data_IF_431588925676
#
_entry.id   IF_431588925676
#
_cell.length_a   1.000
_cell.length_b   1.000
_cell.length_c   1.000
_cell.angle_alpha   90.00
_cell.angle_beta   90.00
_cell.angle_gamma   90.00
#
_symmetry.space_group_name_H-M   'P 1'
#
loop_
_entity.id
_entity.type
_entity.pdbx_description
1 polymer ?
#
# COMPACT_ATOMS: atom_id res chain seq x y z
N UNK A 1 51.98 8.37 -63.66
CA UNK A 1 52.13 7.69 -62.49
C UNK A 1 50.74 8.32 -61.76
N UNK A 2 49.47 7.56 -61.12
CA UNK A 2 48.58 7.40 -60.68
C UNK A 2 47.97 8.97 -60.70
N UNK A 3 46.59 8.65 -61.44
CA UNK A 3 45.40 9.56 -61.61
C UNK A 3 43.59 8.81 -61.12
N UNK A 4 43.98 7.40 -61.72
CA UNK A 4 43.36 6.31 -62.11
C UNK A 4 42.59 5.41 -60.78
N UNK A 5 43.32 5.73 -59.44
CA UNK A 5 42.71 5.28 -58.24
C UNK A 5 41.66 6.32 -57.92
N UNK A 6 40.93 7.41 -58.03
CA UNK A 6 40.02 7.79 -56.88
C UNK A 6 38.45 7.64 -57.29
N UNK A 7 38.23 6.98 -58.39
CA UNK A 7 37.24 6.63 -58.90
C UNK A 7 36.38 5.71 -58.33
N UNK A 8 37.69 4.83 -57.66
CA UNK A 8 36.89 3.67 -56.85
C UNK A 8 36.72 3.48 -55.38
N UNK A 9 37.89 4.72 -54.99
CA UNK A 9 37.55 4.70 -53.27
C UNK A 9 36.05 5.89 -53.14
N UNK A 10 35.48 6.41 -53.91
CA UNK A 10 34.15 6.87 -53.67
C UNK A 10 32.74 5.76 -53.22
N UNK A 11 33.18 4.57 -53.93
CA UNK A 11 32.15 4.27 -53.70
C UNK A 11 31.98 3.39 -51.96
N UNK A 12 33.28 3.43 -51.42
CA UNK A 12 33.79 3.21 -49.90
C UNK A 12 32.87 4.26 -48.97
N UNK A 13 32.78 4.86 -49.43
CA UNK A 13 32.78 6.16 -48.33
C UNK A 13 31.49 6.22 -48.59
N UNK A 14 29.97 5.64 -49.69
CA UNK A 14 29.41 5.83 -49.01
C UNK A 14 28.60 4.75 -48.67
N UNK A 15 29.23 3.34 -48.39
CA UNK A 15 28.52 2.10 -47.93
C UNK A 15 28.77 2.23 -46.72
N UNK A 16 30.28 3.13 -46.03
CA UNK A 16 30.58 3.33 -44.70
C UNK A 16 29.16 4.00 -43.84
N UNK A 17 28.64 5.54 -44.63
CA UNK A 17 27.86 6.37 -44.25
C UNK A 17 26.55 5.40 -44.04
N UNK A 18 26.30 3.89 -45.37
CA UNK A 18 24.73 3.51 -45.02
C UNK A 18 25.00 2.83 -43.89
N UNK A 19 26.09 2.03 -43.48
CA UNK A 19 26.20 1.06 -42.60
C UNK A 19 25.76 1.76 -41.12
N UNK A 20 26.70 3.29 -41.13
CA UNK A 20 26.40 4.10 -39.45
C UNK A 20 25.12 4.33 -39.93
N UNK A 21 24.47 4.77 -40.51
CA UNK A 21 23.10 5.65 -40.16
C UNK A 21 22.16 4.08 -39.87
N UNK A 22 22.01 2.75 -40.88
CA UNK A 22 21.45 1.78 -40.34
C UNK A 22 21.61 1.59 -38.73
N UNK A 23 23.02 1.45 -38.46
CA UNK A 23 23.64 1.01 -36.87
C UNK A 23 22.68 2.49 -36.12
N UNK A 24 23.21 3.30 -36.38
CA UNK A 24 22.76 4.43 -35.59
C UNK A 24 20.98 4.60 -34.97
N UNK A 25 20.26 4.67 -36.48
CA UNK A 25 18.51 4.36 -36.57
C UNK A 25 18.37 3.03 -35.80
N UNK A 26 18.91 1.41 -35.57
CA UNK A 26 18.80 0.70 -34.83
C UNK A 26 18.92 0.94 -33.51
N UNK A 27 20.24 1.87 -32.73
CA UNK A 27 20.22 1.91 -32.01
C UNK A 27 19.22 2.81 -31.06
N UNK A 28 18.84 4.03 -31.97
CA UNK A 28 17.61 4.85 -31.78
C UNK A 28 16.36 4.43 -31.23
N UNK A 29 16.26 3.31 -32.02
CA UNK A 29 14.58 2.42 -31.73
C UNK A 29 14.68 1.73 -31.05
N UNK A 30 15.73 0.91 -30.80
CA UNK A 30 16.24 0.01 -29.76
C UNK A 30 15.64 0.53 -28.06
N UNK A 31 16.72 2.06 -28.07
CA UNK A 31 16.14 2.90 -27.09
C UNK A 31 14.78 3.06 -27.36
N UNK A 32 14.15 3.40 -27.52
CA UNK A 32 12.88 3.98 -27.58
C UNK A 32 11.53 2.70 -27.39
N UNK A 33 11.96 1.58 -27.74
CA UNK A 33 11.25 0.61 -27.44
C UNK A 33 11.42 0.43 -25.74
N UNK A 34 12.43 0.31 -25.30
CA UNK A 34 12.66 0.84 -23.82
C UNK A 34 11.91 1.90 -22.86
N UNK A 35 12.36 3.12 -23.52
CA UNK A 35 11.43 3.80 -23.10
C UNK A 35 10.27 3.99 -22.92
N UNK A 36 9.20 3.19 -23.72
CA UNK A 36 8.02 3.29 -24.15
C UNK A 36 7.65 1.82 -22.84
N UNK A 37 8.18 0.79 -22.54
CA UNK A 37 8.02 0.22 -21.69
C UNK A 37 7.91 0.41 -20.30
N UNK A 38 8.85 1.25 -19.64
CA UNK A 38 8.80 1.84 -18.63
C UNK A 38 7.72 3.32 -18.68
N UNK A 39 7.52 3.86 -19.50
CA UNK A 39 6.20 4.74 -19.39
C UNK A 39 5.27 3.90 -18.76
N UNK A 40 4.89 2.50 -19.09
CA UNK A 40 3.77 1.92 -18.83
C UNK A 40 3.64 1.26 -17.17
N UNK A 41 4.98 1.27 -17.03
CA UNK A 41 5.23 0.66 -15.01
C UNK A 41 5.17 2.34 -14.25
N UNK A 42 5.44 3.44 -14.87
CA UNK A 42 4.74 4.90 -14.38
C UNK A 42 4.01 5.17 -14.40
N UNK A 43 2.58 4.59 -15.47
CA UNK A 43 1.00 4.56 -14.91
C UNK A 43 0.63 4.09 -13.91
N UNK A 44 1.39 2.67 -13.69
CA UNK A 44 0.30 2.00 -12.15
C UNK A 44 1.17 2.47 -10.92
N UNK A 45 2.28 3.42 -11.09
CA UNK A 45 2.70 4.04 -9.99
C UNK A 45 1.19 4.91 -9.28
N UNK A 46 0.60 5.56 -9.87
CA UNK A 46 -0.21 6.90 -10.17
C UNK A 46 -1.45 6.47 -9.37
N UNK A 47 -1.95 5.36 -9.55
CA UNK A 47 -3.08 4.34 -8.62
C UNK A 47 -2.27 3.30 -7.52
N UNK A 48 -0.93 3.42 -7.50
CA UNK A 48 -0.42 2.42 -6.64
C UNK A 48 -0.85 3.38 -5.15
N UNK A 49 -0.08 4.99 -5.16
CA UNK A 49 -0.04 5.42 -4.28
C UNK A 49 -1.11 5.78 -3.77
N UNK A 50 -2.61 5.97 -3.96
CA UNK A 50 -3.28 6.00 -3.36
C UNK A 50 -4.19 4.93 -2.34
N UNK A 51 -3.84 3.23 -3.05
CA UNK A 51 -4.29 2.62 -2.37
C UNK A 51 -3.46 2.26 -1.39
N UNK A 52 -1.66 2.71 -1.41
CA UNK A 52 -0.85 2.10 -0.32
C UNK A 52 -1.30 3.45 0.79
N UNK A 53 -1.64 4.85 0.47
CA UNK A 53 -1.92 5.49 1.04
C UNK A 53 -3.10 5.06 2.14
N UNK A 54 -3.84 4.68 1.99
CA UNK A 54 -5.16 3.97 1.99
C UNK A 54 -5.00 3.06 3.46
N UNK A 55 -4.35 1.97 2.86
CA UNK A 55 -3.60 0.92 3.85
C UNK A 55 -2.94 1.69 4.95
N UNK A 56 -2.44 2.60 4.68
CA UNK A 56 -1.35 3.11 5.79
C UNK A 56 -2.07 3.91 6.76
N UNK A 57 -3.29 4.78 5.89
CA UNK A 57 -4.21 5.24 7.21
C UNK A 57 -5.31 4.08 8.23
N UNK A 58 -4.86 3.30 7.60
CA UNK A 58 -6.04 2.33 8.36
C UNK A 58 -4.96 1.88 9.36
N UNK A 59 -3.71 1.47 8.97
CA UNK A 59 -2.49 0.99 9.81
C UNK A 59 -2.60 1.91 11.08
N UNK A 60 -2.26 3.40 10.39
CA UNK A 60 -2.42 4.24 11.62
C UNK A 60 -3.70 4.16 12.77
N UNK A 61 -4.55 4.17 12.74
CA UNK A 61 -6.20 3.96 12.88
C UNK A 61 -6.08 2.74 14.20
N UNK A 62 -5.57 1.41 13.05
CA UNK A 62 -5.26 0.20 14.54
C UNK A 62 -4.09 0.69 15.48
N UNK A 63 -2.66 1.24 15.15
CA UNK A 63 -2.19 1.34 16.18
C UNK A 63 -2.86 2.95 16.54
N UNK A 64 -3.28 3.52 16.73
CA UNK A 64 -4.06 4.29 17.38
C UNK A 64 -5.00 4.24 18.61
N UNK A 65 -5.91 2.83 18.00
CA UNK A 65 -6.87 2.22 18.78
C UNK A 65 -5.85 1.48 19.78
N UNK A 66 -4.82 0.33 19.40
CA UNK A 66 -3.98 0.20 20.66
C UNK A 66 -3.66 1.24 21.91
N UNK A 67 -3.34 2.41 21.20
CA UNK A 67 -3.55 3.68 22.17
C UNK A 67 -4.47 3.67 23.18
N UNK A 68 -5.01 3.72 22.93
CA UNK A 68 -6.42 3.99 23.85
C UNK A 68 -6.75 2.75 24.40
N UNK A 69 -6.73 1.09 23.97
CA UNK A 69 -7.03 0.26 24.77
C UNK A 69 -6.48 0.19 26.27
N UNK A 70 -4.73 0.61 26.20
CA UNK A 70 -4.05 0.71 27.53
C UNK A 70 -4.02 2.12 28.27
N UNK A 71 -5.41 2.69 28.02
CA UNK A 71 -5.60 3.64 28.80
C UNK A 71 -6.23 3.05 30.41
N UNK A 72 -5.80 3.59 31.58
CA UNK A 72 -6.35 3.47 32.60
C UNK A 72 -7.75 3.78 33.14
N UNK A 73 -8.50 5.21 32.67
CA UNK A 73 -9.15 5.58 32.89
C UNK A 73 -10.32 5.22 31.49
N UNK A 74 -11.39 4.56 32.34
CA UNK A 74 -12.69 4.23 31.15
C UNK A 74 -13.18 5.08 30.65
N UNK A 75 -13.21 6.12 30.99
CA UNK A 75 -14.11 7.48 30.38
C UNK A 75 -13.16 7.84 28.97
N UNK A 76 -11.75 7.63 29.36
CA UNK A 76 -10.78 8.19 28.58
C UNK A 76 -10.70 7.30 27.23
N UNK A 77 -10.83 5.93 27.56
CA UNK A 77 -11.05 5.25 26.87
C UNK A 77 -11.89 4.93 26.19
N UNK A 78 -13.24 4.87 26.17
CA UNK A 78 -14.19 4.69 25.86
C UNK A 78 -14.37 6.12 24.48
N UNK A 79 -14.11 7.22 24.99
CA UNK A 79 -14.00 7.96 24.29
C UNK A 79 -12.80 8.11 23.30
N UNK A 80 -11.48 7.89 23.37
CA UNK A 80 -10.60 7.74 22.59
C UNK A 80 -11.07 6.94 21.58
N UNK A 81 -11.36 5.80 21.80
CA UNK A 81 -11.99 4.63 20.83
C UNK A 81 -13.54 4.90 19.78
N UNK A 82 -14.39 5.76 20.40
CA UNK A 82 -15.25 6.51 19.92
C UNK A 82 -14.66 7.73 18.55
N UNK A 83 -13.91 8.19 19.23
CA UNK A 83 -12.89 9.77 18.16
C UNK A 83 -12.06 8.54 17.39
N UNK A 84 -11.76 7.39 17.36
CA UNK A 84 -10.60 6.52 16.81
C UNK A 84 -11.22 6.02 15.53
N UNK A 85 -12.63 4.82 16.10
CA UNK A 85 -12.74 4.58 15.31
C UNK A 85 -14.17 4.82 14.20
N UNK A 86 -14.62 6.05 14.88
CA UNK A 86 -15.98 6.30 14.42
C UNK A 86 -17.06 5.80 14.69
N UNK A 87 -16.86 4.69 15.82
CA UNK A 87 -18.29 4.04 16.21
C UNK A 87 -18.53 5.07 17.36
N UNK A 88 -20.15 5.08 17.52
CA UNK A 88 -21.08 5.23 18.75
C UNK A 88 -20.65 4.64 19.85
N UNK A 89 -20.57 5.28 20.86
CA UNK A 89 -19.97 4.75 21.90
C UNK A 89 -21.17 3.88 22.45
N UNK A 90 -22.62 3.75 21.97
CA UNK A 90 -23.67 2.38 22.07
C UNK A 90 -23.55 1.02 21.83
N UNK A 91 -22.52 1.62 20.55
CA UNK A 91 -22.00 0.10 19.53
C UNK A 91 -20.82 -0.15 19.93
N UNK A 92 -20.03 0.11 20.66
CA UNK A 92 -18.77 -0.72 21.12
C UNK A 92 -19.02 -1.60 22.03
N UNK A 93 -18.10 -2.90 21.77
CA UNK A 93 -18.45 -4.28 22.41
C UNK A 93 -18.34 -4.07 23.99
N UNK A 94 -19.37 -4.79 24.61
CA UNK A 94 -19.05 -4.72 25.85
C UNK A 94 -17.92 -5.02 26.87
N UNK A 95 -17.32 -6.20 25.95
CA UNK A 95 -15.51 -6.33 26.23
C UNK A 95 -14.69 -5.72 26.65
N UNK A 96 -15.15 -4.34 25.64
CA UNK A 96 -13.89 -3.02 26.28
C UNK A 96 -14.66 -2.13 27.65
N UNK A 97 -15.55 -2.65 28.51
CA UNK A 97 -15.89 -2.27 29.86
C UNK A 97 -14.69 -2.89 31.07
N UNK A 98 -14.15 -2.28 31.28
CA UNK A 98 -13.17 -2.88 32.64
C UNK A 98 -11.88 -2.80 32.51
N UNK A 99 -11.15 -3.08 33.85
CA UNK A 99 -9.76 -2.76 34.20
C UNK A 99 -8.50 -3.47 33.39
N UNK A 100 -8.43 -3.53 32.31
CA UNK A 100 -7.62 -3.84 31.42
C UNK A 100 -6.79 -5.37 31.98
N UNK A 101 -7.34 -6.36 31.52
CA UNK A 101 -6.80 -7.26 31.91
C UNK A 101 -6.92 -7.59 30.39
N UNK A 102 -6.13 -8.50 30.31
CA UNK A 102 -5.14 -7.88 28.78
C UNK A 102 -5.87 -9.39 27.66
N UNK A 103 -6.90 -10.43 29.04
CA UNK A 103 -8.04 -10.85 27.63
C UNK A 103 -9.04 -10.07 27.35
N UNK A 104 -9.79 -8.96 28.03
CA UNK A 104 -10.55 -8.28 27.62
C UNK A 104 -10.08 -7.14 26.53
N UNK A 105 -9.06 -6.90 26.21
CA UNK A 105 -8.32 -6.24 25.66
C UNK A 105 -8.29 -6.96 23.93
N UNK A 106 -7.77 -7.95 23.84
CA UNK A 106 -7.71 -8.60 22.88
C UNK A 106 -9.77 -8.44 22.07
N UNK A 107 -10.10 -8.98 23.09
CA UNK A 107 -11.87 -9.37 22.60
C UNK A 107 -12.65 -7.91 22.35
N UNK A 108 -12.01 -7.23 23.22
CA UNK A 108 -12.61 -5.55 22.78
C UNK A 108 -11.80 -5.09 21.53
N UNK A 109 -10.80 -5.19 21.59
CA UNK A 109 -10.04 -4.97 19.94
C UNK A 109 -10.72 -5.69 18.76
N UNK A 110 -10.96 -6.91 18.48
CA UNK A 110 -11.58 -7.43 17.96
C UNK A 110 -12.71 -7.12 17.47
N UNK A 111 -13.82 -7.16 18.40
CA UNK A 111 -15.29 -6.34 18.14
C UNK A 111 -15.17 -5.20 17.60
N UNK A 112 -14.06 -3.77 18.18
CA UNK A 112 -14.00 -2.60 17.76
C UNK A 112 -13.82 -2.75 16.01
N UNK A 113 -12.48 -3.33 15.65
CA UNK A 113 -12.25 -3.88 14.12
C UNK A 113 -13.91 -4.50 13.46
N UNK A 114 -14.29 -5.56 14.21
CA UNK A 114 -15.16 -6.04 13.49
C UNK A 114 -16.72 -4.74 13.13
N UNK A 115 -16.73 -3.78 14.23
CA UNK A 115 -18.09 -2.86 13.98
C UNK A 115 -16.91 -1.99 12.96
N UNK A 116 -15.48 -1.33 12.95
CA UNK A 116 -15.13 -0.65 12.36
C UNK A 116 -15.01 -1.01 10.54
N UNK A 117 -15.39 -2.59 10.04
CA UNK A 117 -15.18 -3.10 9.02
C UNK A 117 -16.97 -3.17 8.43
N UNK A 118 -17.86 -2.97 9.78
CA UNK A 118 -19.65 -2.66 9.12
C UNK A 118 -20.38 -1.16 9.14
N UNK A 119 -19.14 -0.19 9.27
CA UNK A 119 -19.11 1.19 9.00
C UNK A 119 -19.86 1.48 7.82
N UNK A 120 -20.36 2.27 7.20
CA UNK A 120 -20.55 2.36 5.88
C UNK A 120 -19.94 3.03 5.42
N UNK A 121 -19.23 2.35 3.77
CA UNK A 121 -18.20 2.56 2.85
C UNK A 121 -17.55 4.32 2.57
N UNK A 122 -18.68 4.85 2.72
CA UNK A 122 -18.08 6.59 3.07
C UNK A 122 -16.95 6.81 4.46
N UNK A 123 -17.14 6.42 5.19
CA UNK A 123 -16.49 6.28 6.79
C UNK A 123 -15.12 5.85 6.38
N UNK A 124 -15.05 4.67 5.10
CA UNK A 124 -14.04 3.71 5.34
C UNK A 124 -13.37 4.26 3.95
N UNK A 125 -13.53 5.40 2.98
CA UNK A 125 -13.24 6.04 1.88
C UNK A 125 -12.55 7.53 2.18
N UNK A 126 -11.27 7.84 1.86
CA UNK A 126 -10.46 8.86 1.96
C UNK A 126 -11.01 9.73 0.86
N UNK A 127 -11.12 11.47 1.04
CA UNK A 127 -10.89 12.15 0.00
C UNK A 127 -10.41 11.64 -0.91
N UNK A 128 -9.44 11.44 -1.43
CA UNK A 128 -9.09 11.10 -2.84
C UNK A 128 -9.99 9.80 -3.35
N UNK A 129 -11.01 9.33 -2.73
CA UNK A 129 -12.04 7.97 -3.63
C UNK A 129 -11.00 6.50 -3.19
N UNK A 130 -10.15 6.90 -2.27
CA UNK A 130 -9.49 5.67 -1.64
C UNK A 130 -9.82 4.83 -0.62
N UNK A 131 -9.95 3.39 -0.44
CA UNK A 131 -10.61 2.53 0.56
C UNK A 131 -9.84 1.89 1.38
N UNK A 132 -10.10 1.56 2.29
CA UNK A 132 -9.43 1.09 3.36
C UNK A 132 -10.42 -0.16 3.86
N UNK A 133 -9.76 -1.54 4.85
CA UNK A 133 -10.31 -2.45 5.32
C UNK A 133 -9.23 -3.19 6.62
N UNK A 134 -10.05 -3.59 6.97
CA UNK A 134 -9.27 -3.82 8.40
C UNK A 134 -9.45 -5.56 8.58
N UNK A 135 -8.11 -6.38 8.95
CA UNK A 135 -8.54 -7.69 9.32
C UNK A 135 -7.65 -7.74 10.93
N UNK A 136 -7.78 -8.45 11.57
CA UNK A 136 -6.60 -8.92 12.94
C UNK A 136 -7.29 -10.58 13.01
N UNK A 137 -5.90 -11.04 13.07
CA UNK A 137 -5.45 -12.27 13.35
C UNK A 137 -5.11 -12.60 14.45
N UNK A 138 -5.29 -13.51 15.12
CA UNK A 138 -4.75 -14.39 16.50
C UNK A 138 -3.42 -14.87 15.70
N UNK A 139 -2.33 -14.25 17.36
CA UNK A 139 -1.16 -15.13 17.19
C UNK A 139 -1.16 -16.66 16.64
N UNK A 140 -0.19 -16.78 16.21
CA UNK A 140 -0.35 -18.36 15.38
C UNK A 140 0.02 -18.55 14.06
N UNK A 141 0.40 -19.81 13.42
CA UNK A 141 0.48 -20.01 12.00
C UNK A 141 1.65 -19.48 11.43
N UNK A 142 0.96 -18.35 10.36
CA UNK A 142 1.51 -17.27 9.67
C UNK A 142 1.20 -15.73 10.43
N UNK A 143 0.80 -15.77 11.47
CA UNK A 143 1.58 -14.50 12.39
C UNK A 143 2.28 -14.91 13.25
N UNK A 144 3.70 -14.42 12.82
CA UNK A 144 4.72 -14.19 13.82
C UNK A 144 4.25 -13.49 15.41
N UNK A 145 3.50 -13.18 15.27
CA UNK A 145 2.99 -12.55 16.87
C UNK A 145 3.73 -13.21 17.95
N UNK A 146 4.29 -12.52 18.92
CA UNK A 146 5.12 -13.18 20.42
C UNK A 146 3.90 -13.49 21.15
N UNK A 147 4.09 -14.43 21.40
CA UNK A 147 3.24 -15.51 22.67
C UNK A 147 1.59 -14.66 22.99
N UNK A 148 1.21 -15.41 24.49
CA UNK A 148 -0.48 -15.01 24.40
C UNK A 148 -0.83 -13.50 23.97
N UNK A 149 -0.17 -12.54 23.82
CA UNK A 149 -0.90 -11.32 23.95
C UNK A 149 -0.30 -10.40 22.65
N UNK A 150 0.06 -11.21 21.79
CA UNK A 150 0.35 -10.47 20.40
C UNK A 150 -0.81 -10.85 19.39
N UNK A 151 -0.74 -9.83 18.59
CA UNK A 151 -1.55 -10.05 17.65
C UNK A 151 -1.10 -9.68 16.32
N UNK A 152 -1.70 -9.98 14.75
CA UNK A 152 -1.23 -9.17 13.66
C UNK A 152 -2.86 -8.56 12.86
N UNK A 153 -2.62 -7.46 12.59
CA UNK A 153 -3.55 -7.02 12.19
C UNK A 153 -3.02 -6.54 10.75
N UNK A 154 -3.96 -6.28 9.89
CA UNK A 154 -3.56 -6.53 8.10
C UNK A 154 -4.68 -5.16 8.08
N UNK A 155 -4.29 -4.06 7.19
CA UNK A 155 -4.80 -3.05 6.51
C UNK A 155 -4.65 -2.94 5.30
N UNK A 156 -6.01 -3.02 4.54
CA UNK A 156 -6.06 -3.53 3.31
C UNK A 156 -6.72 -1.83 2.08
N UNK A 157 -5.65 -1.36 1.85
CA UNK A 157 -6.10 -0.45 1.00
C UNK A 157 -6.11 -0.56 -0.31
N UNK A 158 -7.47 -0.04 -0.93
CA UNK A 158 -7.66 -0.34 -2.47
C UNK A 158 -8.34 1.10 -3.52
N UNK A 159 -7.59 0.86 -4.97
CA UNK A 159 -8.15 2.54 -5.64
C UNK A 159 -7.88 1.95 -6.68
N UNK A 160 -8.79 2.12 -8.00
CA UNK A 160 -9.53 2.01 -8.54
C UNK A 160 -8.71 0.17 -9.45
N UNK A 161 -9.32 -0.50 -8.69
CA UNK A 161 -8.81 -2.27 -8.95
C UNK A 161 -6.91 -2.27 -8.62
N UNK A 162 -6.60 -1.44 -8.03
CA UNK A 162 -5.22 -1.48 -7.23
C UNK A 162 -5.34 -1.68 -5.55
N UNK A 163 -4.92 -3.29 -5.30
CA UNK A 163 -5.17 -3.30 -4.13
C UNK A 163 -3.20 -3.08 -3.11
N UNK A 164 -3.79 -2.48 -2.10
CA UNK A 164 -2.03 -2.85 -1.25
C UNK A 164 -2.45 -3.21 -0.05
N UNK A 165 -1.37 -3.93 0.78
CA UNK A 165 -1.74 -4.26 2.45
C UNK A 165 -0.37 -3.97 3.00
N UNK A 166 -0.95 -3.39 4.14
CA UNK A 166 -0.03 -3.14 5.04
C UNK A 166 -0.28 -4.25 6.41
N UNK A 167 0.77 -4.91 6.98
CA UNK A 167 0.72 -6.04 8.09
C UNK A 167 1.73 -5.71 9.35
N UNK A 168 1.02 -5.25 10.36
CA UNK A 168 1.41 -4.92 11.63
C UNK A 168 1.58 -6.39 12.39
N UNK A 169 2.66 -6.59 13.06
CA UNK A 169 2.97 -7.69 13.71
C UNK A 169 3.24 -6.60 15.49
N UNK A 170 2.74 -7.29 16.62
CA UNK A 170 2.57 -7.17 17.99
C UNK A 170 2.79 -7.98 18.78
#
# INVERSE_FOLDING_TARGET
MKLETLKEEKGITIYLVLIVLVVTLGASLGLSSIFLRQLRLVGGVGVSMPAYHAAEAGAERLLRLDTCLIMEDETERLTCIEEVSGIDNADIPADCEGAGEPGDERDCRTGVVEEMNLLPEAERTLDNGAQYDFAIEDPGGDCEGNNDWGYCATSTGSFEGVVRRVEIVR
#
